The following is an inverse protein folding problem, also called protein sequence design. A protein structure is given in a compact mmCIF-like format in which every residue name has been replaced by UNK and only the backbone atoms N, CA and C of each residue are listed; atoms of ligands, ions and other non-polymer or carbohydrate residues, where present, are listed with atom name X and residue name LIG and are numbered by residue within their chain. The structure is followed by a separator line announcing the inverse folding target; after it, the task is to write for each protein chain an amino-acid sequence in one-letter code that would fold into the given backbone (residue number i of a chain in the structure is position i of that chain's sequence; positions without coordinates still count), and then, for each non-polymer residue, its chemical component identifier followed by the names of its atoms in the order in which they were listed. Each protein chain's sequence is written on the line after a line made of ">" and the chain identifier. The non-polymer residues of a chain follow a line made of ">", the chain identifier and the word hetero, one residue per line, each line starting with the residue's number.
data_IF_700252057135
#
_entry.id   IF_700252057135
#
_cell.length_a   1.000
_cell.length_b   1.000
_cell.length_c   1.000
_cell.angle_alpha   90.00
_cell.angle_beta   90.00
_cell.angle_gamma   90.00
#
_symmetry.space_group_name_H-M   'P 1'
#
loop_
_entity.id
_entity.type
_entity.pdbx_description
1 polymer ?
#
# COMPACT_ATOMS: atom_id res chain seq x y z
N UNK A 1 10.05 -29.59 8.93
CA UNK A 1 9.63 -28.93 8.26
C UNK A 1 8.76 -27.97 8.97
N UNK A 2 8.46 -27.66 10.23
CA UNK A 2 7.18 -27.01 11.05
C UNK A 2 7.97 -25.44 11.17
N UNK A 3 8.90 -24.98 10.39
CA UNK A 3 9.74 -23.87 11.07
C UNK A 3 8.81 -22.65 10.12
N UNK A 4 8.94 -22.90 8.96
CA UNK A 4 8.73 -22.23 7.83
C UNK A 4 7.61 -21.63 7.76
N UNK A 5 6.67 -22.34 8.07
CA UNK A 5 5.01 -21.74 7.98
C UNK A 5 4.52 -21.01 9.26
N UNK A 6 4.91 -21.13 10.18
CA UNK A 6 4.60 -20.40 11.09
C UNK A 6 5.41 -19.24 10.87
N UNK A 7 6.45 -18.92 10.55
CA UNK A 7 6.93 -17.73 9.95
C UNK A 7 6.36 -16.76 9.08
N UNK A 8 5.68 -17.60 8.36
CA UNK A 8 5.28 -17.24 6.75
C UNK A 8 3.49 -17.07 7.79
N UNK A 9 2.86 -17.75 8.25
CA UNK A 9 2.05 -16.75 9.50
C UNK A 9 2.14 -15.71 10.08
N UNK A 10 3.12 -16.19 10.96
CA UNK A 10 3.70 -14.47 11.72
C UNK A 10 3.33 -13.26 10.59
N UNK A 11 4.43 -13.28 9.98
CA UNK A 11 3.97 -12.25 8.76
C UNK A 11 3.39 -11.80 8.60
N UNK A 12 1.85 -12.75 7.59
CA UNK A 12 1.16 -12.39 7.15
C UNK A 12 0.00 -11.40 8.51
N UNK A 13 0.09 -12.09 9.68
CA UNK A 13 -0.14 -11.43 10.62
C UNK A 13 0.08 -10.05 10.87
N UNK A 14 1.34 -9.56 10.79
CA UNK A 14 2.05 -8.28 11.00
C UNK A 14 1.31 -7.05 10.16
N UNK A 15 1.20 -8.12 8.87
CA UNK A 15 0.76 -7.18 7.82
C UNK A 15 -0.42 -6.98 8.07
N UNK A 16 -1.64 -8.04 8.03
CA UNK A 16 -2.90 -8.07 8.66
C UNK A 16 -3.26 -6.73 9.62
N UNK A 17 -2.43 -6.81 10.62
CA UNK A 17 -2.50 -5.95 12.13
C UNK A 17 -2.44 -4.47 11.30
N UNK A 18 -1.26 -3.79 10.44
CA UNK A 18 -0.74 -3.36 10.14
C UNK A 18 -2.50 -2.25 9.19
N UNK A 19 -2.63 -3.28 8.28
CA UNK A 19 -3.73 -2.93 7.55
C UNK A 19 -4.99 -2.52 7.93
N UNK A 20 -5.29 -3.23 8.91
CA UNK A 20 -6.34 -3.11 9.69
C UNK A 20 -6.48 -2.01 10.20
N UNK A 21 -5.42 -1.30 11.11
CA UNK A 21 -4.87 -0.22 11.69
C UNK A 21 -4.97 0.98 10.59
N UNK A 22 -4.51 1.02 9.19
CA UNK A 22 -4.48 1.88 8.81
C UNK A 22 -5.94 2.22 8.09
N UNK A 23 -6.73 1.22 7.60
CA UNK A 23 -8.15 1.21 6.94
C UNK A 23 -8.94 2.41 8.35
N UNK A 24 -8.66 1.57 9.94
CA UNK A 24 -9.20 1.85 10.69
C UNK A 24 -8.95 4.06 10.90
N UNK A 25 -7.87 3.95 10.61
CA UNK A 25 -7.27 5.16 10.81
C UNK A 25 -7.82 6.45 9.56
N UNK A 26 -8.21 5.89 8.33
CA UNK A 26 -8.27 6.23 7.26
C UNK A 26 -9.27 5.71 6.64
N UNK A 27 -11.01 6.64 6.48
CA UNK A 27 -11.85 6.50 5.99
C UNK A 27 -11.99 5.96 4.35
N UNK A 28 -11.15 6.73 3.91
CA UNK A 28 -10.81 6.63 2.64
C UNK A 28 -10.07 5.04 1.70
N UNK A 29 -9.77 4.60 2.69
CA UNK A 29 -8.69 3.01 2.49
C UNK A 29 -10.02 2.23 2.21
N UNK A 30 -10.94 2.41 3.50
CA UNK A 30 -12.26 1.08 3.55
C UNK A 30 -12.99 1.49 2.32
N UNK A 31 -13.29 2.66 1.94
CA UNK A 31 -13.85 3.23 0.75
C UNK A 31 -13.16 2.64 -0.72
N UNK A 32 -12.17 2.90 -0.97
CA UNK A 32 -11.30 2.65 -1.74
C UNK A 32 -11.01 0.95 -2.08
N UNK A 33 -10.44 0.42 -0.97
CA UNK A 33 -9.50 -0.35 -0.95
C UNK A 33 -10.63 -2.27 -0.60
N UNK A 34 -10.02 -3.53 -1.34
CA UNK A 34 -10.56 -4.57 -0.68
C UNK A 34 -9.62 -4.68 0.60
N UNK A 35 -10.09 -5.66 1.67
CA UNK A 35 -8.95 -5.48 2.96
C UNK A 35 -8.23 -6.90 2.38
N UNK A 36 -8.78 -8.15 1.55
CA UNK A 36 -8.32 -9.32 1.46
C UNK A 36 -7.31 -9.02 0.70
N UNK A 37 -7.80 -8.49 -0.76
CA UNK A 37 -7.06 -7.81 -1.94
C UNK A 37 -5.83 -7.05 -1.43
N UNK A 38 -6.14 -5.95 -0.52
CA UNK A 38 -4.51 -5.62 -0.42
C UNK A 38 -3.43 -6.30 0.45
N UNK A 39 -4.40 -6.76 1.94
CA UNK A 39 -3.11 -7.99 2.63
C UNK A 39 -2.33 -8.98 1.47
N UNK A 40 -3.07 -9.47 0.34
CA UNK A 40 -2.70 -10.44 -0.58
C UNK A 40 -1.66 -9.81 -1.07
N UNK A 41 -1.65 -8.55 -1.62
CA UNK A 41 -1.02 -7.64 -2.79
C UNK A 41 0.15 -7.26 -1.49
N UNK A 42 -0.14 -6.89 -0.68
CA UNK A 42 1.45 -6.68 0.45
C UNK A 42 2.43 -7.64 1.02
N UNK A 43 1.91 -8.56 0.91
CA UNK A 43 2.46 -10.09 1.22
C UNK A 43 2.91 -10.48 0.28
N UNK A 44 2.87 -10.24 -0.68
CA UNK A 44 3.50 -10.61 -2.26
C UNK A 44 4.66 -9.37 -2.88
N UNK A 45 4.25 -8.63 -2.71
CA UNK A 45 5.35 -7.30 -2.56
C UNK A 45 6.26 -7.50 -2.02
N UNK A 46 6.29 -7.84 -0.47
CA UNK A 46 6.93 -8.02 0.78
C UNK A 46 7.89 -9.03 0.35
N UNK A 47 7.41 -10.59 0.27
CA UNK A 47 7.95 -11.85 -0.40
C UNK A 47 8.92 -11.42 -1.45
N UNK A 48 8.64 -10.48 -2.85
CA UNK A 48 9.22 -10.43 -3.63
C UNK A 48 10.53 -9.68 -3.89
N UNK A 49 10.84 -8.35 -2.22
CA UNK A 49 11.45 -7.75 -2.32
C UNK A 49 12.33 -7.70 -1.03
N UNK A 50 11.97 -8.71 -0.36
CA UNK A 50 12.23 -8.73 0.91
C UNK A 50 12.61 -10.30 1.40
N UNK A 51 13.88 -11.00 1.85
CA UNK A 51 14.15 -11.75 2.51
C UNK A 51 13.02 -12.35 4.12
N UNK A 52 13.20 -13.33 4.34
CA UNK A 52 12.63 -13.07 5.83
C UNK A 52 13.35 -12.41 7.03
N UNK A 53 14.35 -12.79 7.03
CA UNK A 53 15.20 -11.86 7.61
C UNK A 53 15.45 -10.40 7.93
N UNK A 54 15.19 -9.76 6.74
CA UNK A 54 14.98 -8.18 6.48
C UNK A 54 13.50 -7.76 6.53
N UNK A 55 12.55 -8.92 6.54
CA UNK A 55 11.31 -8.61 6.97
C UNK A 55 10.89 -8.41 8.27
N UNK A 56 11.56 -9.36 9.01
CA UNK A 56 11.73 -9.49 10.22
C UNK A 56 12.28 -8.67 11.13
N UNK A 57 13.27 -8.02 10.83
CA UNK A 57 13.76 -6.93 11.43
C UNK A 57 13.02 -5.69 10.74
N UNK A 58 12.26 -5.36 10.32
CA UNK A 58 11.75 -4.22 10.06
C UNK A 58 10.56 -3.94 11.54
N UNK A 59 10.88 -2.50 11.47
CA UNK A 59 10.21 -1.52 12.85
C UNK A 59 8.86 -1.53 12.47
N UNK A 60 8.07 -1.66 13.18
CA UNK A 60 6.25 -1.89 13.08
C UNK A 60 6.02 -0.49 12.45
N UNK A 61 7.05 0.72 13.03
CA UNK A 61 6.34 1.89 11.94
C UNK A 61 7.04 1.95 10.55
N UNK A 62 8.06 1.57 10.04
CA UNK A 62 8.73 1.35 8.97
C UNK A 62 7.79 0.25 7.98
N UNK A 63 7.01 -0.82 8.66
CA UNK A 63 5.91 -1.28 7.86
C UNK A 63 4.92 -0.64 7.64
N UNK A 64 4.35 -0.02 8.68
CA UNK A 64 3.10 0.98 8.68
C UNK A 64 3.04 2.10 7.90
N UNK A 65 4.64 2.42 7.50
CA UNK A 65 4.70 3.51 6.06
C UNK A 65 5.13 3.14 5.10
N UNK A 66 5.61 1.99 4.98
CA UNK A 66 5.25 1.31 3.80
C UNK A 66 3.80 0.87 3.15
N UNK A 67 3.06 0.11 4.12
CA UNK A 67 2.16 -0.56 3.76
C UNK A 67 1.40 0.88 3.35
N UNK A 68 1.40 1.82 4.13
CA UNK A 68 0.51 3.03 3.61
C UNK A 68 0.78 3.52 2.73
N UNK A 69 2.43 3.74 2.08
CA UNK A 69 2.55 4.14 0.62
C UNK A 69 2.03 3.49 -0.52
N UNK A 70 2.21 2.12 -0.22
CA UNK A 70 1.20 1.35 -1.15
C UNK A 70 -0.31 1.47 -1.40
N UNK A 71 -0.29 1.53 -0.06
CA UNK A 71 -1.69 1.62 0.06
C UNK A 71 -2.87 2.83 -1.01
N UNK A 72 -1.99 3.68 -0.54
CA UNK A 72 -2.04 5.43 -1.13
C UNK A 72 -2.35 5.33 -2.65
N UNK A 73 -0.74 4.85 -3.11
CA UNK A 73 -1.05 4.04 -4.71
C UNK A 73 -2.36 3.19 -5.50
N UNK A 74 -2.31 2.55 -4.32
CA UNK A 74 -3.70 1.25 -5.01
C UNK A 74 -4.93 2.41 -5.24
N UNK A 75 -4.88 2.64 -4.12
CA UNK A 75 -6.48 3.84 -3.61
C UNK A 75 -6.72 4.97 -4.83
N UNK A 76 -5.39 5.55 -5.13
CA UNK A 76 -5.26 6.97 -5.95
C UNK A 76 -5.40 5.84 -7.22
N UNK A 77 -4.82 4.31 -7.85
CA UNK A 77 -5.11 4.01 -9.16
C UNK A 77 -6.37 3.62 -9.35
N UNK A 78 -6.75 3.04 -8.34
CA UNK A 78 -8.37 2.55 -7.96
C UNK A 78 -9.29 3.92 -8.62
N UNK A 79 -9.25 4.93 -7.70
CA UNK A 79 -10.38 5.98 -8.32
C UNK A 79 -9.70 6.72 -9.85
N UNK A 80 -8.33 7.14 -9.84
CA UNK A 80 -8.23 7.29 -11.59
C UNK A 80 -8.95 6.48 -12.35
N UNK A 81 -9.01 5.10 -12.45
CA UNK A 81 -9.72 4.70 -13.42
C UNK A 81 -10.71 4.46 -13.65
N UNK A 82 -11.57 5.77 -12.75
CA UNK A 82 -12.97 5.77 -12.55
C UNK A 82 -13.38 6.95 -13.50
N UNK A 83 -12.30 7.81 -13.48
CA UNK A 83 -12.33 8.92 -14.24
C UNK A 83 -12.78 8.92 -15.58
N UNK A 84 -13.62 10.03 -15.91
CA UNK A 84 -13.57 10.27 -17.75
C UNK A 84 -12.31 10.80 -18.30
N UNK A 85 -12.57 10.81 -19.57
CA UNK A 85 -10.94 10.89 -20.54
C UNK A 85 -10.75 12.57 -20.02
N UNK A 86 -11.90 13.37 -20.03
CA UNK A 86 -12.21 14.61 -19.53
C UNK A 86 -11.21 15.11 -18.14
N UNK A 87 -11.57 14.70 -17.31
CA UNK A 87 -11.38 14.17 -16.08
C UNK A 87 -9.94 14.05 -15.77
N UNK A 88 -9.78 12.94 -16.25
CA UNK A 88 -8.22 12.71 -16.66
C UNK A 88 -7.18 13.59 -16.64
N UNK A 89 -7.23 14.35 -18.06
CA UNK A 89 -6.31 15.54 -18.55
C UNK A 89 -6.76 16.43 -17.59
N UNK A 90 -7.80 17.01 -16.57
CA UNK A 90 -7.36 17.62 -15.99
C UNK A 90 -6.68 17.78 -15.17
N UNK A 91 -6.50 16.13 -14.13
CA UNK A 91 -5.64 15.10 -13.25
C UNK A 91 -4.27 15.87 -14.10
N UNK A 92 -4.07 15.15 -15.22
CA UNK A 92 -2.61 15.15 -15.88
C UNK A 92 -1.99 16.59 -15.65
N UNK A 93 -3.21 17.73 -16.55
CA UNK A 93 -2.38 19.38 -16.13
C UNK A 93 -2.33 19.75 -15.21
N UNK A 94 -2.89 19.33 -14.28
CA UNK A 94 -2.68 19.70 -12.55
C UNK A 94 -1.47 19.25 -12.19
N UNK A 95 -1.00 17.99 -12.19
CA UNK A 95 0.65 17.54 -12.18
C UNK A 95 1.37 18.15 -12.63
N UNK A 96 1.10 18.18 -13.94
CA UNK A 96 2.43 18.92 -14.51
C UNK A 96 2.52 20.68 -14.40
N UNK A 97 1.84 20.97 -13.94
CA UNK A 97 1.73 22.26 -13.26
C UNK A 97 2.84 21.99 -11.77
N UNK A 98 2.68 21.38 -10.77
CA UNK A 98 3.08 21.21 -9.27
C UNK A 98 4.51 20.62 -10.08
N UNK A 99 4.67 20.14 -10.44
CA UNK A 99 5.93 19.81 -10.79
C UNK A 99 6.91 20.58 -11.39
N UNK A 100 6.35 21.42 -12.11
CA UNK A 100 7.01 22.96 -12.64
C UNK A 100 7.65 23.88 -11.46
N UNK A 101 6.18 23.75 -10.53
CA UNK A 101 7.16 24.52 -9.23
C UNK A 101 8.13 24.21 -8.21
N UNK A 102 8.52 22.77 -7.93
CA UNK A 102 9.29 22.14 -7.56
C UNK A 102 10.71 22.14 -7.99
N UNK A 103 11.10 22.59 -9.55
CA UNK A 103 12.18 22.95 -9.89
C UNK A 103 12.69 24.07 -10.27
N UNK A 104 12.75 25.08 -9.33
CA UNK A 104 12.66 26.35 -8.99
C UNK A 104 13.19 26.51 -7.69
#
# INVERSE_FOLDING_TARGET
>A
MLSTDHIQESILKRIEQVVATLMAERPFFQEELDYIEIVNHLAKVFQINLTIEEFTSLSDSDLKKRCSRIMVTEAVAGTLNELSPEQMAIFDEAIKRKFIWVNH
#
